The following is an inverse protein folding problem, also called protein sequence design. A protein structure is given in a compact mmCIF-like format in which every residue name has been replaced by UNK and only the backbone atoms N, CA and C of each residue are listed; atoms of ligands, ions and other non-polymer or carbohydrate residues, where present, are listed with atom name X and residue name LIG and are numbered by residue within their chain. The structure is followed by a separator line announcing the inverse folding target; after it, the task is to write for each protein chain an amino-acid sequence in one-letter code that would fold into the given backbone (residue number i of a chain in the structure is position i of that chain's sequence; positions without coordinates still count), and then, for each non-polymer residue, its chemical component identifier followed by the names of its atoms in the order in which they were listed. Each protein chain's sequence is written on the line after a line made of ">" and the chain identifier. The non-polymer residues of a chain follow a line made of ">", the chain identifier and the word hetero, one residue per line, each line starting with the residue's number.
data_IF_871675992564
#
_entry.id   IF_871675992564
#
_cell.length_a   1.000
_cell.length_b   1.000
_cell.length_c   1.000
_cell.angle_alpha   90.00
_cell.angle_beta   90.00
_cell.angle_gamma   90.00
#
_symmetry.space_group_name_H-M   'P 1'
#
loop_
_entity.id
_entity.type
_entity.pdbx_description
1 polymer ?
#
# COMPACT_ATOMS: atom_id res chain seq x y z
N UNK A 1 -6.18 -35.64 -10.29
CA UNK A 1 -6.65 -36.82 -8.90
C UNK A 1 -6.20 -35.72 -7.87
N UNK A 2 -7.41 -35.82 -7.15
CA UNK A 2 -7.40 -35.22 -5.53
C UNK A 2 -6.50 -36.27 -4.66
N UNK A 3 -5.46 -35.45 -4.30
CA UNK A 3 -4.59 -36.13 -3.20
C UNK A 3 -5.16 -35.32 -1.59
N UNK A 4 -4.74 -35.99 -1.09
CA UNK A 4 -4.83 -36.02 0.89
C UNK A 4 -3.29 -36.60 1.53
N UNK A 5 -3.43 -34.72 2.29
CA UNK A 5 -2.33 -35.24 3.22
C UNK A 5 -2.36 -34.57 4.77
N UNK A 6 -2.09 -35.34 5.21
CA UNK A 6 -2.42 -35.18 7.14
C UNK A 6 -1.64 -33.40 7.42
N UNK A 7 -2.55 -32.69 7.90
CA UNK A 7 -1.90 -31.53 8.44
C UNK A 7 -1.47 -32.10 9.70
N UNK A 8 -0.51 -31.48 9.45
CA UNK A 8 0.83 -30.76 10.60
C UNK A 8 0.40 -30.34 11.75
N UNK A 9 1.21 -31.19 12.73
CA UNK A 9 0.80 -30.89 13.79
C UNK A 9 -0.93 -31.87 14.43
N UNK A 10 -1.36 -32.52 13.82
CA UNK A 10 -2.83 -33.22 13.85
C UNK A 10 -2.56 -34.57 13.06
N UNK A 11 -1.58 -34.75 12.99
CA UNK A 11 -1.51 -36.61 11.83
C UNK A 11 -2.08 -37.41 12.53
N UNK A 12 -2.37 -38.07 11.66
CA UNK A 12 -4.00 -39.43 11.99
C UNK A 12 -4.97 -38.20 12.63
N UNK A 13 -5.14 -36.96 12.68
CA UNK A 13 -6.50 -36.71 13.48
C UNK A 13 -7.46 -36.31 11.84
N UNK A 14 -6.63 -35.28 11.08
CA UNK A 14 -7.31 -34.41 10.11
C UNK A 14 -6.24 -34.29 8.45
N UNK A 15 -7.32 -34.89 7.55
CA UNK A 15 -6.30 -34.56 6.22
C UNK A 15 -7.04 -33.03 5.69
N UNK A 16 -5.79 -32.25 4.46
CA UNK A 16 -6.37 -31.60 3.79
C UNK A 16 -6.30 -32.10 1.92
N UNK A 17 -6.94 -32.02 1.59
CA UNK A 17 -7.10 -32.35 -0.02
C UNK A 17 -5.62 -31.02 -1.21
N UNK A 18 -5.78 -31.70 -1.92
CA UNK A 18 -4.64 -30.32 -3.04
C UNK A 18 -5.98 -29.72 -3.77
N UNK A 19 -7.45 -30.41 -3.25
CA UNK A 19 -8.76 -29.10 -3.71
C UNK A 19 -9.42 -28.09 -2.64
N UNK A 20 -8.62 -28.27 -1.47
CA UNK A 20 -8.90 -27.46 -0.66
C UNK A 20 -10.51 -27.99 0.55
N UNK A 21 -10.57 -29.30 0.44
CA UNK A 21 -11.47 -29.90 1.30
C UNK A 21 -10.58 -30.39 2.62
N UNK A 22 -11.25 -30.38 3.63
CA UNK A 22 -10.71 -31.13 5.09
C UNK A 22 -11.52 -31.86 5.64
N UNK A 23 -10.76 -33.12 5.86
CA UNK A 23 -11.42 -34.57 6.80
C UNK A 23 -10.75 -34.64 7.93
N UNK A 24 -11.78 -34.99 8.81
CA UNK A 24 -11.27 -35.84 10.07
C UNK A 24 -11.18 -37.31 9.83
N UNK A 25 -10.43 -38.07 10.59
CA UNK A 25 -10.25 -39.58 10.27
C UNK A 25 -10.82 -40.21 11.34
N UNK A 26 -10.98 -41.75 11.14
CA UNK A 26 -11.37 -42.82 12.02
C UNK A 26 -10.20 -42.44 12.95
N UNK A 27 -11.06 -42.56 14.25
CA UNK A 27 -9.94 -42.57 15.78
C UNK A 27 -11.18 -42.94 16.60
N UNK A 28 -9.82 -43.56 17.43
CA UNK A 28 -10.70 -44.30 18.39
C UNK A 28 -10.19 -43.40 20.23
N UNK A 29 -11.46 -43.01 20.55
CA UNK A 29 -11.39 -41.87 21.89
C UNK A 29 -12.22 -42.73 22.92
N UNK A 30 -11.41 -42.23 23.87
CA UNK A 30 -12.14 -42.87 25.45
C UNK A 30 -13.22 -41.66 25.97
N UNK A 31 -14.39 -42.49 26.30
CA UNK A 31 -15.66 -41.76 26.77
C UNK A 31 -15.10 -41.34 28.02
N UNK A 32 -16.54 -40.56 28.63
CA UNK A 32 -16.10 -40.25 30.24
C UNK A 32 -16.37 -41.18 30.88
N UNK A 33 -16.77 -42.59 30.71
CA UNK A 33 -17.05 -43.94 31.80
C UNK A 33 -15.18 -44.97 31.47
N UNK A 34 -14.33 -44.01 31.03
CA UNK A 34 -12.90 -44.92 30.18
C UNK A 34 -13.49 -45.85 29.11
N UNK A 35 -14.49 -46.12 28.40
CA UNK A 35 -14.35 -47.15 27.64
C UNK A 35 -14.23 -46.39 25.89
N UNK A 36 -13.33 -47.45 25.08
CA UNK A 36 -13.01 -46.88 23.93
C UNK A 36 -14.32 -46.93 22.97
N UNK A 37 -14.55 -45.57 22.04
CA UNK A 37 -15.17 -45.78 21.10
C UNK A 37 -14.45 -45.46 19.83
N UNK A 38 -15.44 -45.94 19.07
CA UNK A 38 -14.73 -45.11 17.16
C UNK A 38 -15.23 -44.01 16.99
N UNK A 39 -14.75 -42.93 16.70
CA UNK A 39 -15.35 -41.73 16.13
C UNK A 39 -14.77 -41.73 14.70
N UNK A 40 -16.19 -41.94 13.39
CA UNK A 40 -16.09 -42.14 12.45
C UNK A 40 -15.85 -40.84 11.59
N UNK A 41 -14.42 -40.90 10.89
CA UNK A 41 -14.30 -39.51 10.20
C UNK A 41 -15.07 -38.88 9.24
N UNK A 42 -15.27 -37.58 8.80
CA UNK A 42 -16.09 -37.15 7.86
C UNK A 42 -15.45 -35.73 7.29
N UNK A 43 -16.16 -35.11 6.01
CA UNK A 43 -15.65 -34.38 5.66
C UNK A 43 -16.10 -32.67 6.50
N UNK A 44 -15.20 -32.17 6.86
CA UNK A 44 -15.73 -30.89 7.71
C UNK A 44 -16.25 -29.62 7.50
N UNK A 45 -17.28 -29.10 7.73
CA UNK A 45 -17.62 -27.62 7.72
C UNK A 45 -16.58 -27.13 7.23
N UNK A 46 -16.99 -26.14 6.00
CA UNK A 46 -16.30 -25.02 6.02
C UNK A 46 -17.05 -23.77 6.84
N UNK A 47 -16.82 -22.72 6.96
CA UNK A 47 -17.07 -21.10 7.28
C UNK A 47 -16.27 -20.88 6.74
N UNK A 48 -16.98 -19.09 6.58
CA UNK A 48 -16.36 -18.39 5.84
C UNK A 48 -16.38 -17.10 7.04
N UNK A 49 -14.98 -16.46 7.15
CA UNK A 49 -14.71 -15.44 8.02
C UNK A 49 -15.15 -13.80 7.54
N UNK A 50 -15.14 -12.97 8.14
CA UNK A 50 -15.48 -11.25 7.71
C UNK A 50 -14.78 -11.24 6.30
N UNK A 51 -13.80 -11.53 6.28
CA UNK A 51 -12.58 -11.55 4.93
C UNK A 51 -12.52 -11.91 4.07
N UNK A 52 -13.73 -12.84 3.82
CA UNK A 52 -13.64 -13.87 2.71
C UNK A 52 -13.35 -15.15 2.61
N UNK A 53 -12.13 -15.52 3.77
CA UNK A 53 -11.66 -16.75 3.86
C UNK A 53 -12.37 -17.80 4.27
N UNK A 54 -12.35 -18.93 3.61
CA UNK A 54 -12.87 -20.33 4.11
C UNK A 54 -12.33 -20.66 5.47
N UNK A 55 -12.38 -21.01 6.95
CA UNK A 55 -11.99 -21.90 7.66
C UNK A 55 -12.75 -23.31 7.56
N UNK A 56 -11.65 -24.21 8.90
CA UNK A 56 -12.10 -25.01 9.70
C UNK A 56 -11.88 -25.12 10.85
N UNK A 57 -13.00 -25.25 12.03
CA UNK A 57 -12.51 -25.86 13.76
C UNK A 57 -11.69 -27.44 13.38
N UNK A 58 -10.37 -27.00 14.13
CA UNK A 58 -9.60 -28.32 14.25
C UNK A 58 -9.61 -28.63 15.77
N UNK A 59 -9.81 -29.62 15.94
CA UNK A 59 -9.63 -29.96 17.67
C UNK A 59 -9.03 -31.04 18.10
N UNK A 60 -7.90 -31.08 18.99
CA UNK A 60 -6.42 -31.81 19.60
C UNK A 60 -7.12 -31.34 20.93
N UNK A 61 -6.41 -32.35 21.49
CA UNK A 61 -6.53 -32.31 22.87
C UNK A 61 -7.74 -31.21 23.72
N UNK A 62 -9.10 -31.41 23.70
CA UNK A 62 -10.04 -30.41 24.10
C UNK A 62 -9.60 -29.44 23.34
N UNK A 63 -8.51 -28.85 22.70
CA UNK A 63 -8.94 -27.44 22.54
C UNK A 63 -9.03 -27.24 20.69
N UNK A 64 -10.02 -26.38 20.54
CA UNK A 64 -9.94 -26.09 19.11
C UNK A 64 -9.70 -24.90 18.70
N UNK A 65 -9.16 -25.11 17.66
CA UNK A 65 -8.06 -23.46 16.53
C UNK A 65 -9.08 -23.45 15.75
N UNK A 66 -9.43 -22.65 14.55
CA UNK A 66 -9.98 -21.90 13.55
C UNK A 66 -8.46 -22.48 12.97
N UNK A 67 -8.84 -22.81 11.62
CA UNK A 67 -7.25 -22.96 10.54
C UNK A 67 -7.95 -22.63 9.26
N UNK A 68 -7.36 -21.70 8.59
CA UNK A 68 -7.81 -21.04 7.38
C UNK A 68 -7.44 -21.90 6.13
N UNK A 69 -8.10 -22.43 5.18
CA UNK A 69 -8.59 -23.38 4.79
C UNK A 69 -7.23 -23.42 3.46
N UNK A 70 -6.66 -22.14 2.76
CA UNK A 70 -5.51 -21.82 1.77
C UNK A 70 -4.64 -22.12 2.82
N UNK A 71 -4.35 -22.00 4.06
CA UNK A 71 -2.94 -21.86 4.74
C UNK A 71 -3.05 -23.80 4.96
N UNK A 72 -3.92 -24.30 5.31
CA UNK A 72 -3.66 -25.48 5.24
C UNK A 72 -3.29 -26.47 4.20
N UNK A 73 -3.52 -26.06 2.85
CA UNK A 73 -3.73 -26.59 1.50
C UNK A 73 -1.74 -26.06 1.30
N UNK A 74 -1.64 -25.22 1.14
CA UNK A 74 -0.18 -24.28 1.24
C UNK A 74 0.93 -25.21 2.13
N UNK A 75 0.48 -25.06 2.91
CA UNK A 75 1.54 -25.89 4.07
C UNK A 75 2.06 -27.32 3.71
N UNK A 76 0.59 -28.07 3.31
CA UNK A 76 0.22 -29.15 3.34
C UNK A 76 1.22 -29.38 2.03
N UNK A 77 1.11 -28.87 0.80
CA UNK A 77 1.38 -29.36 -1.11
C UNK A 77 2.61 -28.33 -1.84
N UNK A 78 3.00 -26.90 -0.69
CA UNK A 78 3.55 -26.10 -1.61
C UNK A 78 4.73 -25.83 -0.66
N UNK A 79 6.12 -26.46 -0.96
CA UNK A 79 7.61 -25.84 -0.69
C UNK A 79 7.76 -24.41 -0.84
N UNK A 80 8.10 -24.13 0.76
CA UNK A 80 8.19 -22.84 1.42
C UNK A 80 10.02 -22.68 1.15
N UNK A 81 10.43 -23.28 0.65
CA UNK A 81 11.96 -23.19 0.47
C UNK A 81 12.44 -21.94 1.24
N UNK A 82 11.96 -20.34 0.61
CA UNK A 82 12.64 -19.22 0.91
C UNK A 82 12.02 -18.74 2.22
N UNK A 83 10.85 -19.25 3.31
CA UNK A 83 10.68 -18.97 4.84
C UNK A 83 9.64 -17.85 3.87
N UNK A 84 8.75 -17.61 2.86
CA UNK A 84 7.71 -17.06 2.84
C UNK A 84 6.45 -16.72 3.42
N UNK A 85 6.58 -15.56 3.91
CA UNK A 85 5.40 -15.67 5.56
C UNK A 85 3.91 -15.52 4.73
N UNK A 86 3.92 -15.10 3.58
CA UNK A 86 2.28 -14.87 3.11
C UNK A 86 1.81 -16.08 2.18
N UNK A 87 0.69 -16.23 2.11
CA UNK A 87 0.13 -16.47 0.43
C UNK A 87 -1.31 -16.19 0.11
N UNK A 88 -0.97 -16.40 -1.03
CA UNK A 88 -1.63 -15.14 -2.41
C UNK A 88 -2.43 -16.50 -2.72
N UNK A 89 -3.67 -15.80 -3.38
CA UNK A 89 -4.30 -16.64 -4.22
C UNK A 89 -3.86 -15.80 -5.82
N UNK A 90 -3.50 -16.71 -6.92
CA UNK A 90 -3.62 -16.26 -8.15
C UNK A 90 -4.55 -15.88 -8.72
N UNK A 91 -6.12 -16.64 -8.50
CA UNK A 91 -6.69 -15.39 -8.76
C UNK A 91 -7.56 -15.56 -7.46
N UNK A 92 -8.07 -14.15 -7.64
CA UNK A 92 -9.10 -13.74 -5.82
C UNK A 92 -9.75 -14.28 -5.62
N UNK A 93 -10.47 -14.98 -4.49
CA UNK A 93 -11.83 -15.92 -4.18
C UNK A 93 -12.97 -14.72 -4.87
N UNK A 94 -13.14 -14.21 -4.57
CA UNK A 94 -13.65 -12.63 -5.07
C UNK A 94 -14.03 -12.93 -6.66
N UNK A 95 -13.15 -13.43 -7.37
CA UNK A 95 -12.96 -13.62 -8.82
C UNK A 95 -13.57 -14.46 -9.30
N UNK A 96 -13.75 -16.04 -8.32
CA UNK A 96 -14.39 -17.50 -8.48
C UNK A 96 -12.59 -18.03 -8.55
N UNK A 97 -11.95 -17.60 -8.09
CA UNK A 97 -10.38 -18.38 -7.09
C UNK A 97 -11.09 -19.10 -6.28
N UNK A 98 -10.29 -20.15 -6.20
CA UNK A 98 -10.46 -21.35 -5.19
C UNK A 98 -9.58 -21.71 -4.66
N UNK A 99 -9.57 -22.48 -3.51
CA UNK A 99 -8.62 -22.91 -2.29
C UNK A 99 -7.80 -24.08 -3.01
N UNK A 100 -7.82 -24.31 -3.95
CA UNK A 100 -6.67 -25.70 -4.43
C UNK A 100 -5.45 -24.92 -5.12
N UNK A 101 -4.75 -25.99 -4.47
CA UNK A 101 -3.09 -25.90 -4.64
C UNK A 101 -2.83 -25.14 -5.70
N UNK A 102 -3.22 -25.44 -6.60
CA UNK A 102 -3.05 -24.42 -8.57
C UNK A 102 -3.35 -22.90 -8.33
N UNK A 103 -4.22 -22.73 -7.24
CA UNK A 103 -4.27 -21.00 -7.13
C UNK A 103 -3.46 -20.31 -5.95
N UNK A 104 -2.69 -20.84 -5.46
CA UNK A 104 -1.90 -20.89 -4.38
C UNK A 104 -0.82 -20.89 -4.30
N UNK A 105 0.04 -19.67 -3.84
CA UNK A 105 1.36 -19.41 -3.90
C UNK A 105 1.86 -18.94 -2.94
N UNK A 106 3.24 -19.14 -2.43
CA UNK A 106 3.83 -18.58 -0.85
C UNK A 106 4.47 -16.98 -1.66
N UNK A 107 4.02 -16.26 -0.58
CA UNK A 107 4.88 -14.59 -1.08
C UNK A 107 5.21 -14.13 -0.07
N UNK A 108 6.00 -12.57 -0.44
CA UNK A 108 6.03 -11.76 0.82
C UNK A 108 5.19 -10.72 1.21
N UNK A 109 5.07 -10.04 1.88
CA UNK A 109 4.31 -9.05 2.21
C UNK A 109 4.12 -8.16 0.81
N UNK A 110 5.40 -7.40 -0.01
CA UNK A 110 5.57 -7.21 -0.58
C UNK A 110 5.23 -7.56 -2.21
N UNK A 111 5.10 -8.47 -2.35
CA UNK A 111 5.00 -9.43 -3.93
C UNK A 111 2.92 -9.42 -3.45
N UNK A 112 3.04 -9.72 -2.12
CA UNK A 112 0.63 -9.89 -2.15
C UNK A 112 0.00 -8.45 -1.99
N UNK A 113 1.13 -6.84 -1.56
CA UNK A 113 0.82 -5.86 -1.87
C UNK A 113 0.58 -5.03 -3.16
N UNK A 114 1.96 -5.81 -3.93
CA UNK A 114 2.25 -5.28 -5.41
C UNK A 114 1.65 -6.04 -6.13
N UNK A 115 0.90 -7.40 -5.86
CA UNK A 115 -0.30 -7.84 -7.44
C UNK A 115 -0.83 -6.51 -8.32
N UNK A 116 -0.20 -6.85 -9.10
CA UNK A 116 -1.35 -6.10 -10.25
C UNK A 116 -2.73 -6.18 -10.15
N UNK A 117 -3.47 -6.88 -10.12
CA UNK A 117 -4.45 -7.08 -9.30
C UNK A 117 -4.98 -6.34 -7.99
N UNK A 118 -4.40 -6.18 -7.50
CA UNK A 118 -4.20 -5.63 -5.48
C UNK A 118 -4.35 -4.13 -6.64
N UNK A 119 -3.57 -3.91 -6.95
CA UNK A 119 -2.61 -2.29 -7.33
C UNK A 119 -4.14 -1.75 -8.28
N UNK A 120 -4.24 -2.20 -9.20
CA UNK A 120 -5.52 -2.06 -10.03
C UNK A 120 -6.76 -1.52 -9.34
N UNK A 121 -7.15 -2.46 -8.27
CA UNK A 121 -8.30 -2.21 -7.60
C UNK A 121 -7.99 -1.12 -6.40
N UNK A 122 -7.22 -1.35 -5.80
CA UNK A 122 -6.64 0.29 -5.13
C UNK A 122 -6.59 1.51 -5.84
N UNK A 123 -6.66 1.33 -7.01
CA UNK A 123 -6.42 2.39 -7.90
C UNK A 123 -8.21 2.88 -8.87
N UNK A 124 -8.55 1.85 -8.74
CA UNK A 124 -10.14 2.45 -9.27
C UNK A 124 -10.86 2.67 -7.50
N UNK A 125 -10.71 2.08 -6.97
CA UNK A 125 -10.87 3.12 -5.03
C UNK A 125 -10.48 4.44 -4.94
N UNK A 126 -8.85 4.30 -5.45
CA UNK A 126 -8.29 5.71 -5.26
C UNK A 126 -9.00 6.79 -5.90
N UNK A 127 -9.85 6.58 -7.55
CA UNK A 127 -10.06 7.63 -8.30
C UNK A 127 -11.99 7.03 -7.62
N UNK A 128 -12.22 6.57 -7.28
CA UNK A 128 -13.70 6.57 -6.61
C UNK A 128 -14.50 8.22 -6.47
N UNK A 129 -15.47 7.95 -6.54
CA UNK A 129 -16.05 9.61 -6.59
C UNK A 129 -16.22 9.56 -4.91
N UNK A 130 -16.62 8.86 -4.68
CA UNK A 130 -17.04 8.53 -2.67
C UNK A 130 -15.41 8.69 -2.23
N UNK A 131 -14.65 8.24 -2.67
CA UNK A 131 -13.03 8.29 -2.04
C UNK A 131 -12.79 9.84 -2.16
N UNK A 132 -13.60 10.01 -3.59
CA UNK A 132 -12.52 11.69 -3.75
C UNK A 132 -13.26 12.27 -2.58
N UNK A 133 -14.53 12.40 -2.54
CA UNK A 133 -15.94 13.16 -1.54
C UNK A 133 -15.41 13.07 -0.39
N UNK A 134 -14.98 11.95 0.22
CA UNK A 134 -14.54 11.55 1.21
C UNK A 134 -13.02 12.29 1.51
N UNK A 135 -12.24 12.26 1.13
CA UNK A 135 -10.48 12.84 0.74
C UNK A 135 -11.01 14.42 0.91
N UNK A 136 -11.94 14.85 -0.28
CA UNK A 136 -11.92 16.64 0.18
C UNK A 136 -12.56 16.96 1.07
N UNK A 137 -13.89 16.08 1.87
CA UNK A 137 -14.46 16.41 3.31
C UNK A 137 -13.26 16.20 4.26
N UNK A 138 -12.48 15.13 4.34
CA UNK A 138 -11.57 15.44 4.92
C UNK A 138 -10.45 16.04 5.43
N UNK A 139 -10.35 17.05 4.31
CA UNK A 139 -9.19 18.03 4.05
C UNK A 139 -10.00 19.27 3.88
N UNK A 140 -10.97 19.45 4.22
CA UNK A 140 -12.06 21.26 3.91
C UNK A 140 -11.48 21.77 4.74
N UNK A 141 -11.24 22.80 4.13
CA UNK A 141 -11.03 23.82 5.22
C UNK A 141 -9.94 24.15 6.07
N UNK A 142 -10.19 24.03 7.51
CA UNK A 142 -9.24 23.93 8.68
C UNK A 142 -8.73 22.73 8.98
N UNK A 143 -9.31 21.52 8.19
CA UNK A 143 -9.09 19.81 8.32
C UNK A 143 -8.09 20.05 7.73
N UNK A 144 -7.14 20.69 6.66
CA UNK A 144 -6.14 20.61 6.22
C UNK A 144 -4.83 20.97 6.68
N UNK A 145 -3.84 20.35 6.69
CA UNK A 145 -2.79 20.53 7.71
C UNK A 145 -2.33 21.44 7.14
N UNK A 146 -2.31 22.12 5.43
CA UNK A 146 -2.10 23.04 4.94
C UNK A 146 -2.71 24.45 5.00
N UNK A 147 -3.74 24.53 5.23
CA UNK A 147 -4.92 25.52 5.32
C UNK A 147 -4.27 26.96 6.02
N UNK A 148 -3.64 26.90 7.14
CA UNK A 148 -3.55 28.03 7.41
C UNK A 148 -1.56 28.40 7.02
N UNK A 149 -1.39 27.30 6.21
CA UNK A 149 0.48 27.60 5.50
C UNK A 149 -0.17 28.49 3.85
N UNK A 150 -1.26 28.43 3.18
CA UNK A 150 -1.24 29.04 2.28
C UNK A 150 -1.40 30.43 2.76
N UNK A 151 -0.02 30.59 1.52
CA UNK A 151 -0.10 32.38 1.34
C UNK A 151 0.90 32.52 2.53
N UNK A 152 1.42 31.73 3.12
CA UNK A 152 2.51 32.28 3.96
C UNK A 152 4.04 31.40 3.91
N UNK A 153 5.06 32.59 3.42
CA UNK A 153 6.10 31.79 2.72
C UNK A 153 6.77 30.69 3.92
N UNK A 154 7.37 29.40 3.08
CA UNK A 154 7.89 28.71 3.96
C UNK A 154 9.50 29.13 4.35
N UNK A 155 9.39 29.90 5.98
CA UNK A 155 10.34 30.39 6.02
C UNK A 155 11.85 29.57 6.21
N UNK A 156 11.55 28.43 6.66
CA UNK A 156 12.60 27.45 6.60
C UNK A 156 13.48 26.61 5.16
N UNK A 157 13.13 27.25 3.96
CA UNK A 157 13.29 26.91 2.68
C UNK A 157 13.66 28.33 2.07
N UNK A 158 13.13 29.50 2.42
CA UNK A 158 12.60 30.88 2.00
C UNK A 158 14.62 31.14 1.82
N UNK A 159 14.71 31.58 0.71
CA UNK A 159 15.77 32.63 0.65
C UNK A 159 16.06 33.50 0.15
N UNK A 160 16.06 34.54 0.29
CA UNK A 160 15.93 36.02 0.26
C UNK A 160 16.73 36.41 -1.20
N UNK A 161 15.49 37.62 -1.43
CA UNK A 161 15.46 37.94 -2.83
C UNK A 161 16.06 39.62 -2.84
N UNK A 162 17.34 39.78 -3.58
CA UNK A 162 16.73 41.30 -3.86
C UNK A 162 16.83 41.49 -5.13
N UNK A 163 16.52 42.99 -4.96
CA UNK A 163 16.08 43.37 -6.49
C UNK A 163 16.96 44.73 -7.14
N UNK A 164 17.30 44.79 -8.40
CA UNK A 164 18.38 45.78 -8.41
C UNK A 164 17.25 46.64 -10.08
N UNK A 165 17.90 48.01 -9.97
CA UNK A 165 17.50 48.69 -11.11
C UNK A 165 18.84 49.91 -11.06
N UNK A 166 19.22 49.38 -12.66
CA UNK A 166 20.35 50.76 -13.12
C UNK A 166 21.84 50.22 -11.98
N UNK A 167 21.85 48.99 -11.55
CA UNK A 167 22.52 48.12 -10.44
C UNK A 167 22.46 48.35 -9.06
N UNK A 168 21.67 49.58 -8.94
CA UNK A 168 21.44 50.08 -7.36
C UNK A 168 20.48 49.00 -6.82
N UNK A 169 20.44 48.51 -5.40
CA UNK A 169 19.32 47.87 -4.94
C UNK A 169 18.37 48.74 -4.12
N UNK A 170 17.35 48.08 -4.56
CA UNK A 170 15.88 48.96 -4.79
C UNK A 170 14.94 48.24 -4.38
N UNK A 171 15.04 46.96 -3.61
CA UNK A 171 14.43 46.53 -2.61
C UNK A 171 14.77 44.84 -2.44
N UNK A 172 14.48 44.30 -1.20
CA UNK A 172 14.88 42.89 -0.68
C UNK A 172 13.46 42.17 0.32
N UNK A 173 13.79 40.79 -0.38
CA UNK A 173 12.60 40.39 -0.01
C UNK A 173 12.60 39.23 0.66
N UNK A 174 11.93 38.64 1.71
CA UNK A 174 12.32 37.07 2.42
C UNK A 174 12.56 35.69 1.37
N UNK A 175 11.32 35.88 0.49
CA UNK A 175 11.41 35.21 -0.99
C UNK A 175 11.12 35.10 -2.04
N UNK A 176 11.69 34.75 -3.24
CA UNK A 176 10.82 34.98 -4.31
C UNK A 176 9.64 34.82 -4.62
N UNK A 177 8.64 34.18 -3.82
CA UNK A 177 7.13 34.28 -3.82
C UNK A 177 6.90 35.62 -2.98
N UNK A 178 7.44 36.25 -2.16
CA UNK A 178 6.83 37.26 -1.53
C UNK A 178 7.41 38.53 -2.36
N UNK A 179 8.14 38.70 -3.10
CA UNK A 179 8.80 39.22 -3.98
C UNK A 179 7.95 39.51 -5.06
N UNK A 180 7.44 38.34 -5.64
CA UNK A 180 6.63 38.03 -6.71
C UNK A 180 4.20 38.46 -6.66
N UNK A 181 4.72 38.76 -4.94
CA UNK A 181 3.19 38.77 -5.03
C UNK A 181 3.30 40.47 -4.41
N UNK A 182 4.29 41.10 -4.04
CA UNK A 182 4.73 42.55 -3.47
C UNK A 182 4.41 43.06 -4.85
N UNK A 183 5.61 42.92 -6.08
CA UNK A 183 5.82 43.43 -7.30
C UNK A 183 4.53 42.65 -8.18
N UNK A 184 3.96 42.16 -8.34
CA UNK A 184 2.50 41.66 -9.49
C UNK A 184 3.33 40.77 -10.12
N UNK A 185 4.65 40.27 -10.21
CA UNK A 185 5.37 39.38 -10.58
C UNK A 185 5.03 38.24 -10.98
N UNK A 186 5.44 37.12 -11.97
CA UNK A 186 5.99 35.57 -11.71
C UNK A 186 6.64 34.79 -10.94
N UNK A 187 6.52 34.43 -9.79
CA UNK A 187 7.67 33.89 -8.91
C UNK A 187 8.60 33.05 -9.68
N UNK A 188 8.10 32.25 -10.84
CA UNK A 188 9.36 31.34 -11.80
C UNK A 188 10.08 32.39 -12.49
N UNK A 189 9.73 33.89 -12.88
CA UNK A 189 10.48 34.51 -13.82
C UNK A 189 11.67 34.91 -12.59
N UNK A 190 10.86 35.54 -11.61
CA UNK A 190 11.88 36.23 -10.21
C UNK A 190 12.86 34.93 -10.58
N UNK A 191 12.36 33.55 -9.65
CA UNK A 191 13.45 32.52 -9.57
C UNK A 191 14.47 32.30 -10.77
N UNK A 192 14.08 32.85 -11.82
CA UNK A 192 14.92 32.14 -13.61
C UNK A 192 15.44 33.32 -13.12
N UNK A 193 15.54 34.58 -12.95
CA UNK A 193 16.48 35.87 -13.05
C UNK A 193 17.60 35.29 -11.54
N UNK A 194 17.43 35.04 -10.76
CA UNK A 194 17.92 34.70 -9.44
C UNK A 194 18.96 33.70 -9.72
N UNK A 195 18.94 32.43 -10.35
CA UNK A 195 19.62 31.53 -11.06
C UNK A 195 20.55 32.00 -12.19
N UNK A 196 20.34 32.98 -12.94
CA UNK A 196 20.67 33.30 -14.17
C UNK A 196 20.29 32.67 -15.32
N UNK A 197 19.10 32.07 -15.19
CA UNK A 197 19.28 31.23 -16.42
C UNK A 197 18.01 30.12 -15.94
N UNK A 198 17.36 29.13 -17.08
CA UNK A 198 16.82 27.75 -16.44
C UNK A 198 17.51 26.73 -17.67
N UNK A 199 17.06 26.06 -17.41
CA UNK A 199 17.08 24.59 -18.63
C UNK A 199 15.42 24.34 -19.02
N UNK A 200 15.98 24.76 -20.73
CA UNK A 200 14.65 24.48 -21.18
C UNK A 200 14.62 22.88 -22.18
N UNK A 201 13.60 21.76 -21.36
CA UNK A 201 13.43 20.84 -21.64
C UNK A 201 13.10 20.22 -23.31
N UNK A 202 12.79 21.55 -23.65
CA UNK A 202 11.79 21.22 -24.86
C UNK A 202 13.08 21.45 -25.94
N UNK A 203 13.68 22.71 -25.71
CA UNK A 203 14.89 23.05 -26.50
C UNK A 203 16.19 22.23 -26.55
N UNK A 204 16.30 21.35 -25.29
CA UNK A 204 17.76 20.88 -24.72
C UNK A 204 18.54 21.68 -24.58
N UNK A 205 18.58 22.87 -23.98
CA UNK A 205 19.69 23.78 -23.66
C UNK A 205 18.96 24.94 -22.41
N UNK A 206 20.19 25.00 -21.94
CA UNK A 206 20.03 26.44 -21.40
C UNK A 206 19.95 28.17 -21.51
N UNK A 207 18.81 28.24 -21.25
CA UNK A 207 18.18 29.62 -21.62
C UNK A 207 19.05 30.98 -20.37
N UNK A 208 19.91 31.62 -20.28
CA UNK A 208 20.01 32.80 -19.68
C UNK A 208 19.09 33.65 -19.61
N UNK A 209 18.69 34.19 -18.00
CA UNK A 209 17.46 34.67 -17.77
C UNK A 209 18.08 35.90 -16.78
N UNK A 210 18.38 37.08 -17.00
CA UNK A 210 19.08 37.85 -16.30
C UNK A 210 18.27 39.07 -15.76
N UNK A 211 17.27 39.53 -17.01
CA UNK A 211 16.26 40.25 -16.07
C UNK A 211 15.37 39.97 -16.00
N UNK A 212 13.68 40.59 -15.18
CA UNK A 212 12.53 40.58 -15.43
C UNK A 212 11.51 41.65 -15.29
N UNK A 213 11.12 42.30 -16.13
CA UNK A 213 10.54 43.70 -16.25
C UNK A 213 11.48 44.83 -15.93
N UNK A 214 12.93 45.04 -16.44
CA UNK A 214 13.80 45.65 -16.42
C UNK A 214 14.61 45.68 -14.68
N UNK A 215 13.97 44.84 -14.60
CA UNK A 215 14.99 44.72 -12.44
C UNK A 215 16.07 43.14 -12.89
N UNK A 216 16.82 43.22 -12.38
CA UNK A 216 17.80 41.97 -11.61
C UNK A 216 17.18 41.51 -10.62
N UNK A 217 17.51 40.36 -10.55
CA UNK A 217 16.92 39.51 -9.02
C UNK A 217 17.81 38.69 -8.87
N UNK A 218 18.71 38.90 -7.89
CA UNK A 218 19.34 38.00 -6.95
C UNK A 218 19.44 37.34 -6.18
N UNK A 219 19.78 36.05 -5.23
CA UNK A 219 19.77 35.25 -4.28
C UNK A 219 20.79 35.46 -3.36
N UNK A 220 21.98 36.67 -3.59
CA UNK A 220 22.95 36.75 -3.09
C UNK A 220 23.18 38.67 -3.41
N UNK A 221 23.50 39.30 -2.22
CA UNK A 221 23.52 40.73 -1.98
C UNK A 221 24.93 40.78 -3.12
N UNK A 222 24.86 41.62 -4.40
CA UNK A 222 25.84 41.90 -4.80
C UNK A 222 26.63 43.25 -4.40
N UNK A 223 27.51 43.35 -4.67
CA UNK A 223 28.62 44.33 -4.18
C UNK A 223 29.00 45.35 -5.05
#
# INVERSE_FOLDING_TARGET
>A
MEEWRDIEGYEGLYQVSNKGRVKSLDRYVNNHWGKQQLIKGKMLKQYINERGYSYVALCKNGTIKGALVHRLVAESFIPNLEGKPCIDHIIPLRDGGTNNVENLRWCTFKENTNNPRTLKVMKEWANSDDNRKRVSEQFKGEKNPNYYKKGKPNLALARKVYQYKNGELVGEYVSASEAARQLGFSQGHISKCCNGGFWDYKKNKWINYTQCRGYKFSYKLLN
#
